data_IF_836339513590
#
_entry.id   IF_836339513590
#
_cell.length_a   1.000
_cell.length_b   1.000
_cell.length_c   1.000
_cell.angle_alpha   90.00
_cell.angle_beta   90.00
_cell.angle_gamma   90.00
#
_symmetry.space_group_name_H-M   'P 1'
#
loop_
_entity.id
_entity.type
_entity.pdbx_description
1 polymer ?
#
# COMPACT_ATOMS: atom_id res chain seq x y z
N UNK A 1 -8.96 19.12 -11.42
CA UNK A 1 -7.47 19.36 -11.58
C UNK A 1 -7.02 18.29 -11.67
N UNK A 2 -6.69 17.86 -13.13
CA UNK A 2 -6.23 16.74 -13.26
C UNK A 2 -4.78 16.64 -12.83
N UNK A 3 -4.73 15.64 -11.74
CA UNK A 3 -3.17 15.36 -11.05
C UNK A 3 -2.45 14.03 -12.50
N UNK A 4 -1.88 15.07 -13.26
CA UNK A 4 -1.24 14.43 -14.52
C UNK A 4 -0.16 13.64 -13.97
N UNK A 5 0.46 14.56 -13.59
CA UNK A 5 2.49 14.53 -13.20
C UNK A 5 2.57 14.74 -11.50
N UNK A 6 2.89 14.10 -10.80
CA UNK A 6 3.65 14.34 -9.68
C UNK A 6 4.73 14.16 -9.46
N UNK A 7 5.16 13.71 -10.34
CA UNK A 7 7.01 12.90 -10.44
C UNK A 7 7.77 14.37 -9.69
N UNK A 8 8.86 14.75 -9.06
CA UNK A 8 9.37 15.39 -8.59
C UNK A 8 8.85 16.57 -7.45
N UNK A 9 7.84 16.84 -7.71
CA UNK A 9 6.78 17.73 -6.89
C UNK A 9 7.21 18.08 -5.45
N UNK A 10 7.51 16.84 -4.59
CA UNK A 10 7.88 16.61 -3.14
C UNK A 10 9.74 16.42 -2.95
N UNK A 11 10.14 17.05 -4.16
CA UNK A 11 11.54 17.00 -3.94
C UNK A 11 12.52 18.22 -3.63
N UNK A 12 13.45 18.45 -2.35
CA UNK A 12 13.77 19.34 -1.96
C UNK A 12 12.40 19.90 -1.08
N UNK A 13 11.70 19.18 -0.34
CA UNK A 13 10.86 19.82 0.83
C UNK A 13 11.15 18.63 2.13
N UNK A 14 12.53 19.20 2.78
CA UNK A 14 12.85 18.03 3.64
C UNK A 14 12.15 17.88 4.90
N UNK A 15 11.50 19.01 5.23
CA UNK A 15 10.06 19.19 6.13
C UNK A 15 8.56 18.55 6.17
N UNK A 16 8.37 18.06 5.04
CA UNK A 16 7.68 17.67 4.50
C UNK A 16 6.55 16.82 5.72
N UNK A 17 5.92 16.55 6.01
CA UNK A 17 5.37 15.58 7.05
C UNK A 17 4.10 15.02 6.53
N UNK A 18 3.54 15.27 5.67
CA UNK A 18 1.94 14.58 4.94
C UNK A 18 1.87 15.15 3.47
N UNK A 19 1.11 13.99 2.85
CA UNK A 19 0.61 14.46 1.35
C UNK A 19 -0.41 14.14 1.13
N UNK A 20 -1.24 14.94 1.04
CA UNK A 20 -3.18 14.58 0.97
C UNK A 20 -3.42 14.55 -0.76
N UNK A 21 -3.64 13.40 -1.11
CA UNK A 21 -4.10 13.07 -2.44
C UNK A 21 -5.77 12.31 -2.07
N UNK A 22 -5.90 12.16 -1.20
CA UNK A 22 -7.50 11.66 -0.82
C UNK A 22 -8.72 11.96 -1.41
N UNK A 23 -9.79 11.51 -2.04
CA UNK A 23 -10.68 12.12 -2.36
C UNK A 23 -10.58 12.64 -4.31
N UNK A 24 -9.27 11.93 -4.62
CA UNK A 24 -9.10 12.52 -6.28
C UNK A 24 -10.00 10.90 -7.29
N UNK A 25 -9.50 11.32 -8.31
CA UNK A 25 -9.21 10.09 -9.52
C UNK A 25 -8.47 9.63 -9.47
N UNK A 26 -6.97 9.30 -9.06
CA UNK A 26 -5.81 8.62 -9.40
C UNK A 26 -6.54 7.06 -9.38
N UNK A 27 -5.98 6.30 -11.21
CA UNK A 27 -6.16 5.22 -11.19
C UNK A 27 -4.79 4.30 -11.11
N UNK A 28 -4.03 5.07 -11.72
CA UNK A 28 -2.84 4.56 -11.45
C UNK A 28 -1.89 5.26 -10.75
N UNK A 29 -0.57 4.57 -9.78
CA UNK A 29 0.19 5.31 -9.20
C UNK A 29 1.65 5.21 -9.78
N UNK A 30 2.24 5.72 -10.76
CA UNK A 30 3.28 5.38 -11.60
C UNK A 30 4.68 5.55 -10.78
N UNK A 31 5.64 4.54 -11.30
CA UNK A 31 6.94 4.90 -10.58
C UNK A 31 7.57 6.37 -10.55
N UNK A 32 7.67 6.23 -9.11
CA UNK A 32 8.64 7.62 -9.01
C UNK A 32 7.08 8.86 -8.84
N UNK A 33 6.42 8.70 -8.43
CA UNK A 33 5.00 9.97 -8.78
C UNK A 33 5.41 10.41 -7.08
N UNK A 34 5.73 9.65 -5.91
CA UNK A 34 5.79 9.92 -4.71
C UNK A 34 6.86 10.06 -4.34
N UNK A 35 8.06 10.76 -4.62
CA UNK A 35 9.89 10.71 -4.12
C UNK A 35 9.53 11.73 -2.62
N UNK A 36 9.94 11.09 -1.64
CA UNK A 36 10.54 11.88 -0.50
C UNK A 36 11.63 11.62 -0.24
N UNK A 37 12.01 13.09 0.35
CA UNK A 37 13.19 13.23 0.65
C UNK A 37 13.86 13.65 2.41
N UNK A 38 12.91 13.73 3.11
CA UNK A 38 12.74 14.15 4.21
C UNK A 38 12.84 14.02 5.20
N UNK A 39 11.76 14.11 6.28
CA UNK A 39 11.17 13.12 7.47
C UNK A 39 10.38 12.24 7.73
N UNK A 40 9.78 11.47 7.94
CA UNK A 40 9.03 11.03 8.60
C UNK A 40 7.45 11.12 7.71
N UNK A 41 7.15 10.90 7.08
CA UNK A 41 5.94 11.24 5.90
C UNK A 41 5.14 10.39 5.71
N UNK A 42 3.81 11.04 6.13
CA UNK A 42 2.32 10.34 5.90
C UNK A 42 1.62 10.64 4.37
N UNK A 43 1.02 9.50 4.17
CA UNK A 43 0.77 9.49 2.11
C UNK A 43 -0.77 9.27 2.35
N UNK A 44 -1.61 9.85 2.21
CA UNK A 44 -2.72 9.13 1.96
C UNK A 44 -3.72 9.71 0.58
N UNK A 45 -4.19 8.65 0.49
CA UNK A 45 -4.33 8.27 -1.15
C UNK A 45 -5.39 7.68 -0.88
N UNK A 46 -6.17 7.60 0.41
CA UNK A 46 -7.72 7.23 0.38
C UNK A 46 -8.95 7.81 -0.47
N UNK A 47 -9.94 7.02 -0.80
CA UNK A 47 -11.11 7.19 -1.80
C UNK A 47 -10.60 7.67 -3.17
N UNK A 48 -9.51 7.10 -3.94
CA UNK A 48 -9.16 7.27 -5.31
C UNK A 48 -10.07 5.92 -6.06
N UNK A 49 -9.51 6.10 -7.07
CA UNK A 49 -9.80 4.27 -8.06
C UNK A 49 -8.65 4.07 -8.53
N UNK A 50 -7.89 4.08 -7.78
CA UNK A 50 -6.61 3.10 -8.05
C UNK A 50 -6.55 1.20 -8.19
N UNK A 51 -6.10 0.88 -9.58
CA UNK A 51 -6.24 -0.48 -9.48
C UNK A 51 -5.11 -1.08 -9.38
N UNK A 52 -3.94 -0.24 -9.88
CA UNK A 52 -2.66 -0.51 -9.77
C UNK A 52 -1.43 0.47 -8.92
N UNK A 53 -0.58 0.35 -8.40
CA UNK A 53 0.76 1.01 -7.92
C UNK A 53 2.13 0.54 -8.44
N UNK A 54 2.82 1.14 -8.95
CA UNK A 54 3.86 0.59 -9.77
C UNK A 54 5.16 0.86 -8.88
N UNK A 55 5.95 -0.50 -9.11
CA UNK A 55 7.34 -0.39 -8.16
C UNK A 55 7.79 0.78 -7.89
N UNK A 56 7.80 0.70 -6.88
CA UNK A 56 8.73 2.49 -6.75
C UNK A 56 8.45 3.87 -6.65
N UNK A 57 6.56 3.71 -6.88
CA UNK A 57 5.32 4.54 -6.78
C UNK A 57 5.82 5.30 -5.47
N UNK A 58 6.03 5.61 -4.53
CA UNK A 58 6.05 5.67 -3.21
C UNK A 58 7.39 5.25 -2.64
N UNK A 59 8.65 6.42 -2.40
CA UNK A 59 9.85 6.26 -2.06
C UNK A 59 9.69 7.28 -1.23
N UNK A 60 11.34 6.72 -0.16
CA UNK A 60 11.29 8.14 0.79
C UNK A 60 11.42 7.82 2.28
N UNK A 61 11.55 8.19 2.93
CA UNK A 61 11.50 8.23 4.24
C UNK A 61 9.68 8.66 4.12
N UNK A 62 9.38 7.92 4.77
CA UNK A 62 7.80 7.14 4.64
C UNK A 62 7.58 6.81 6.12
N UNK A 63 6.33 7.03 7.14
CA UNK A 63 5.92 6.38 8.16
C UNK A 63 4.74 5.62 7.84
N UNK A 64 3.35 6.21 7.27
CA UNK A 64 2.28 5.42 6.42
C UNK A 64 1.94 5.20 5.71
N UNK A 65 1.12 4.81 5.01
CA UNK A 65 0.72 5.07 3.69
C UNK A 65 -0.79 4.34 3.79
N UNK A 66 -1.74 5.36 3.25
CA UNK A 66 -3.29 4.73 3.35
C UNK A 66 -4.00 5.10 2.45
N UNK A 67 -4.72 4.12 1.54
CA UNK A 67 -4.76 3.42 0.57
C UNK A 67 -5.99 2.77 0.34
N UNK A 68 -6.88 3.15 1.67
CA UNK A 68 -8.47 2.69 1.58
C UNK A 68 -9.25 2.99 0.53
N UNK A 69 -10.43 2.56 0.33
CA UNK A 69 -11.61 2.96 -0.71
C UNK A 69 -10.59 2.81 -1.54
N UNK A 70 -10.53 1.89 -2.23
CA UNK A 70 -9.74 2.29 -3.92
C UNK A 70 -10.16 0.96 -4.34
N UNK A 71 -9.50 0.42 -5.77
CA UNK A 71 -9.62 -0.87 -6.57
C UNK A 71 -8.65 -1.67 -6.78
N UNK A 72 -7.77 -2.01 -5.59
CA UNK A 72 -6.36 -2.66 -5.54
C UNK A 72 -7.14 -4.42 -5.64
N UNK A 73 -6.79 -4.98 -6.37
CA UNK A 73 -7.34 -6.63 -6.14
C UNK A 73 -6.08 -7.29 -6.01
N UNK A 74 -4.98 -7.01 -5.32
CA UNK A 74 -3.46 -7.06 -4.83
C UNK A 74 -2.83 -6.28 -3.79
N UNK A 75 -2.01 -7.00 -3.17
CA UNK A 75 -0.92 -6.48 -2.15
C UNK A 75 0.34 -7.14 -2.82
N UNK A 76 1.09 -6.44 -4.38
CA UNK A 76 1.68 -6.83 -4.85
C UNK A 76 3.27 -6.66 -4.14
N UNK A 77 4.03 -7.93 -3.90
CA UNK A 77 5.40 -8.34 -3.06
C UNK A 77 5.77 -7.08 -3.21
N UNK A 78 6.37 -7.13 -4.89
CA UNK A 78 7.04 -5.89 -5.51
C UNK A 78 7.04 -4.49 -4.96
N UNK A 79 5.97 -4.12 -4.69
CA UNK A 79 5.55 -2.94 -4.36
C UNK A 79 5.69 -2.70 -3.24
N UNK A 80 5.30 -3.75 -2.20
CA UNK A 80 5.04 -3.34 -0.51
C UNK A 80 6.39 -4.07 -0.16
N UNK A 81 6.79 -5.06 -0.37
CA UNK A 81 8.13 -5.85 0.69
C UNK A 81 8.94 -4.84 1.61
N UNK A 82 9.63 -3.84 0.26
CA UNK A 82 10.73 -3.04 1.10
C UNK A 82 10.06 -2.11 2.05
N UNK A 83 8.81 -1.83 2.27
CA UNK A 83 8.19 -0.88 2.75
C UNK A 83 8.02 -1.70 4.25
N UNK A 84 7.34 -2.50 4.24
CA UNK A 84 6.53 -3.88 5.15
C UNK A 84 8.64 -4.08 6.40
N UNK A 85 9.65 -4.22 5.35
CA UNK A 85 10.58 -4.46 5.81
C UNK A 85 11.37 -3.05 6.51
N UNK A 86 10.83 -1.97 6.10
CA UNK A 86 11.09 -0.98 7.17
C UNK A 86 10.07 -0.57 8.16
N UNK A 87 9.65 -1.77 8.45
CA UNK A 87 8.30 -1.68 9.36
C UNK A 87 6.64 -0.18 9.56
N UNK A 88 6.93 -0.07 7.63
CA UNK A 88 6.16 1.14 7.67
C UNK A 88 4.93 0.51 7.53
N UNK A 89 3.86 0.72 8.06
CA UNK A 89 2.28 0.42 8.52
C UNK A 89 1.41 0.77 6.96
N UNK A 90 0.20 0.28 6.69
CA UNK A 90 -0.49 0.20 5.63
C UNK A 90 -2.08 -0.11 6.05
N UNK A 91 -2.60 1.25 6.05
CA UNK A 91 -4.15 1.20 6.04
C UNK A 91 -4.47 0.81 4.37
N UNK A 92 -5.82 -0.31 4.22
CA UNK A 92 -5.98 -0.76 2.66
C UNK A 92 -7.52 -1.12 2.80
N UNK A 93 -8.00 -1.20 3.62
CA UNK A 93 -9.79 -1.72 4.13
C UNK A 93 -10.22 -0.84 2.56
N UNK A 94 -11.35 -1.58 2.43
CA UNK A 94 -11.92 -1.44 1.22
C UNK A 94 -11.19 -1.24 0.31
N UNK A 95 -10.61 -2.15 -0.11
CA UNK A 95 -10.20 -2.53 -1.50
C UNK A 95 -10.82 -4.00 -2.31
N UNK A 96 -10.57 -4.60 -2.85
CA UNK A 96 -11.35 -6.10 -3.18
C UNK A 96 -10.24 -6.80 -3.74
N UNK A 97 -10.00 -7.30 -2.62
CA UNK A 97 -8.48 -8.75 -2.81
C UNK A 97 -8.41 -9.12 -2.33
N UNK A 98 -8.12 -10.12 -3.81
CA UNK A 98 -8.65 -11.43 -4.12
C UNK A 98 -8.29 -12.57 -2.58
N UNK A 99 -7.17 -12.51 -2.66
CA UNK A 99 -6.35 -13.50 -1.64
C UNK A 99 -5.90 -14.83 -2.07
N UNK A 100 -5.60 -14.90 -3.01
CA UNK A 100 -5.00 -16.58 -3.15
C UNK A 100 -3.20 -16.26 -2.85
N UNK A 101 -2.25 -17.43 -3.62
CA UNK A 101 -1.12 -17.16 -3.32
C UNK A 101 -0.68 -16.11 -3.50
N UNK A 102 -0.69 -14.87 -4.19
CA UNK A 102 -0.40 -13.46 -4.02
C UNK A 102 0.04 -12.69 -3.01
N UNK A 103 -0.57 -13.02 -1.34
CA UNK A 103 -0.86 -13.03 -0.41
C UNK A 103 0.14 -13.32 0.44
N UNK A 104 0.45 -14.88 0.11
CA UNK A 104 0.74 -15.45 0.69
C UNK A 104 2.56 -14.65 1.36
N UNK A 105 3.17 -13.90 0.90
CA UNK A 105 3.93 -13.63 1.42
C UNK A 105 4.17 -12.42 2.90
N UNK A 106 2.56 -12.30 2.46
CA UNK A 106 2.06 -11.35 4.06
C UNK A 106 1.98 -12.52 4.99
N UNK A 107 0.65 -13.11 5.00
CA UNK A 107 -0.11 -14.21 5.40
C UNK A 107 1.30 -15.30 6.80
N UNK A 108 2.42 -15.61 5.60
CA UNK A 108 3.22 -16.46 6.05
C UNK A 108 4.34 -15.74 7.00
N UNK A 109 4.12 -14.11 7.64
CA UNK A 109 5.06 -13.23 8.02
C UNK A 109 4.70 -12.66 9.05
N UNK A 110 4.08 -12.58 10.52
CA UNK A 110 3.54 -12.27 11.55
C UNK A 110 4.17 -10.72 11.52
N UNK A 111 4.54 -10.49 11.31
CA UNK A 111 5.39 -8.88 11.06
C UNK A 111 5.06 -8.16 9.80
N UNK A 112 4.98 -8.97 8.68
CA UNK A 112 4.32 -8.22 7.84
C UNK A 112 2.92 -7.86 7.93
N UNK A 113 2.18 -8.85 8.60
CA UNK A 113 0.74 -9.24 8.84
C UNK A 113 0.55 -7.99 9.97
N UNK A 114 0.88 -7.69 10.90
CA UNK A 114 1.56 -6.41 11.66
C UNK A 114 1.31 -5.21 11.32
N UNK A 115 1.93 -5.00 10.22
CA UNK A 115 2.12 -3.87 9.29
C UNK A 115 0.75 -3.46 8.16
N UNK A 116 -0.46 -4.41 8.31
CA UNK A 116 -1.57 -4.20 7.87
C UNK A 116 -2.39 -3.59 8.49
N UNK A 117 -2.95 -2.05 8.97
CA UNK A 117 -3.79 -1.69 9.94
C UNK A 117 -5.57 -1.70 9.66
N UNK A 118 -6.11 -1.88 10.64
CA UNK A 118 -7.52 -1.96 10.38
C UNK A 118 -7.92 -3.03 9.71
N UNK A 119 -7.38 -4.10 10.12
CA UNK A 119 -7.41 -5.91 8.88
C UNK A 119 -8.20 -5.57 7.95
N UNK A 120 -7.59 -4.96 6.83
CA UNK A 120 -8.14 -5.08 5.09
C UNK A 120 -8.60 -6.59 4.86
N UNK A 121 -9.70 -6.86 4.46
CA UNK A 121 -10.45 -7.80 4.04
C UNK A 121 -9.87 -8.32 2.34
N UNK A 122 -10.35 -9.91 2.25
CA UNK A 122 -10.97 -9.99 1.06
C UNK A 122 -11.66 -9.61 0.55
N UNK A 123 -12.22 -10.21 -0.91
CA UNK A 123 -13.73 -9.75 -0.69
C UNK A 123 -14.15 -10.74 -0.86
N UNK A 124 -14.09 -11.83 -0.64
CA UNK A 124 -14.83 -12.60 0.58
C UNK A 124 -15.45 -12.14 1.77
N UNK A 125 -14.68 -10.94 2.13
CA UNK A 125 -15.12 -10.73 3.18
C UNK A 125 -14.52 -11.27 4.92
N UNK A 126 -13.42 -11.91 4.44
CA UNK A 126 -12.94 -12.63 5.73
C UNK A 126 -11.42 -11.13 5.88
N UNK A 127 -11.63 -11.18 6.84
CA UNK A 127 -10.17 -10.46 7.48
C UNK A 127 -8.23 -11.21 7.06
N UNK A 128 -7.82 -10.60 6.67
CA UNK A 128 -6.45 -10.92 5.77
C UNK A 128 -5.89 -11.70 7.16
N UNK A 129 -5.63 -10.89 8.51
CA UNK A 129 -5.71 -11.62 9.85
C UNK A 129 -6.52 -13.07 10.09
N UNK A 130 -7.37 -13.51 9.70
CA UNK A 130 -7.91 -14.35 9.84
C UNK A 130 -7.50 -15.78 8.87
N UNK A 131 -6.63 -15.35 7.66
CA UNK A 131 -6.58 -16.33 6.88
C UNK A 131 -5.38 -17.40 7.17
N UNK A 132 -5.82 -18.79 7.08
CA UNK A 132 -4.72 -19.93 7.91
C UNK A 132 -3.31 -20.08 6.97
N UNK A 133 -2.38 -19.71 7.69
CA UNK A 133 -0.96 -19.78 6.90
C UNK A 133 -0.80 -21.32 6.65
N UNK A 134 -1.43 -22.22 7.06
CA UNK A 134 -0.74 -23.44 6.88
C UNK A 134 -1.39 -24.04 5.52
N UNK A 135 -2.43 -23.44 5.31
CA UNK A 135 -3.20 -23.57 3.85
C UNK A 135 -2.26 -23.18 3.20
N UNK A 136 -1.36 -21.67 2.98
CA UNK A 136 -1.36 -20.83 2.34
C UNK A 136 0.56 -21.58 2.09
N UNK A 137 1.32 -22.22 3.57
CA UNK A 137 2.18 -23.03 3.70
C UNK A 137 2.46 -24.06 2.52
N UNK A 138 1.36 -25.12 2.53
CA UNK A 138 1.05 -26.24 1.65
C UNK A 138 0.61 -25.92 0.74
N UNK A 139 0.22 -24.43 -0.07
CA UNK A 139 -0.44 -24.70 -1.39
C UNK A 139 0.47 -23.72 -2.30
N UNK A 140 1.20 -22.45 -1.55
CA UNK A 140 2.17 -21.38 -2.02
C UNK A 140 3.46 -21.55 -2.46
N UNK A 141 3.90 -22.56 -2.09
CA UNK A 141 5.13 -22.43 -2.01
C UNK A 141 6.05 -23.80 -3.18
#
# INVERSE_FOLDING_TARGET
MLLRNLAGTFVGIPKLRLVHLEGNQLTTLRANTIKLTGTDTWVHLNSNKLVSIEVNAISGVIKEVWINDNQLTELNEDVWRQMFDDDIQLYAKDNPFTCGCDIAWIVLNVNYLNNLIDDPTCESKTPISDLDPVIFNELCT
#
